data_IF_467624940599
#
_entry.id   IF_467624940599
#
_cell.length_a   1.000
_cell.length_b   1.000
_cell.length_c   1.000
_cell.angle_alpha   90.00
_cell.angle_beta   90.00
_cell.angle_gamma   90.00
#
_symmetry.space_group_name_H-M   'P 1'
#
loop_
_entity.id
_entity.type
_entity.pdbx_description
1 polymer ?
#
# COMPACT_ATOMS: atom_id res chain seq x y z
N UNK A 1 -33.09 64.07 5.49
CA UNK A 1 -33.08 62.88 6.15
C UNK A 1 -31.94 62.07 6.10
N UNK A 2 -30.85 61.89 6.65
CA UNK A 2 -29.89 61.12 6.47
C UNK A 2 -30.20 59.69 7.08
N UNK A 3 -29.94 58.28 6.83
CA UNK A 3 -30.42 57.19 7.22
C UNK A 3 -30.06 56.99 8.38
N UNK A 4 -29.80 56.74 9.77
CA UNK A 4 -29.65 56.23 10.96
C UNK A 4 -30.57 54.88 11.18
N UNK A 5 -28.92 53.93 11.56
CA UNK A 5 -28.80 52.35 11.61
C UNK A 5 -28.41 52.14 13.20
N UNK A 6 -29.26 50.87 13.79
CA UNK A 6 -28.90 50.66 14.91
C UNK A 6 -28.06 49.96 15.30
N UNK A 7 -27.03 49.77 14.28
CA UNK A 7 -25.79 48.67 14.20
C UNK A 7 -24.80 49.33 13.21
N UNK A 8 -23.69 49.14 13.27
CA UNK A 8 -22.49 49.44 12.11
C UNK A 8 -23.11 48.39 11.16
N UNK A 9 -23.31 46.97 11.03
CA UNK A 9 -23.53 45.97 10.55
C UNK A 9 -24.52 46.35 8.92
N UNK A 10 -25.60 47.05 10.05
CA UNK A 10 -26.85 47.70 9.00
C UNK A 10 -26.57 48.40 8.05
N UNK A 11 -25.67 49.57 8.60
CA UNK A 11 -25.47 50.46 8.42
C UNK A 11 -24.22 49.88 6.61
N UNK A 12 -23.13 49.00 7.27
CA UNK A 12 -22.43 48.15 6.25
C UNK A 12 -23.15 47.78 5.07
N UNK A 13 -24.37 46.58 5.70
CA UNK A 13 -25.34 45.95 5.00
C UNK A 13 -25.87 47.25 3.66
N UNK A 14 -26.56 48.39 4.29
CA UNK A 14 -27.27 49.24 3.39
C UNK A 14 -26.44 49.96 2.56
N UNK A 15 -24.49 50.53 2.61
CA UNK A 15 -24.23 50.71 1.94
C UNK A 15 -23.70 49.92 0.92
N UNK A 16 -23.40 48.66 1.08
CA UNK A 16 -23.08 47.53 0.42
C UNK A 16 -24.24 47.07 -0.78
N UNK A 17 -25.66 47.36 0.13
CA UNK A 17 -26.69 47.67 -1.32
C UNK A 17 -26.33 48.73 -2.11
N UNK A 18 -25.96 49.79 -1.78
CA UNK A 18 -26.01 50.53 -2.61
C UNK A 18 -25.03 50.62 -3.73
N UNK A 19 -23.42 50.23 -3.27
CA UNK A 19 -22.51 49.81 -4.07
C UNK A 19 -23.18 48.68 -5.44
N UNK A 20 -23.77 47.85 -4.47
CA UNK A 20 -24.41 46.56 -5.82
C UNK A 20 -25.32 47.55 -6.56
N UNK A 21 -26.46 48.10 -6.32
CA UNK A 21 -27.34 48.80 -7.03
C UNK A 21 -27.00 49.73 -7.82
N UNK A 22 -25.83 50.54 -7.46
CA UNK A 22 -25.17 51.22 -8.64
C UNK A 22 -24.21 50.83 -9.56
N UNK A 23 -24.27 49.23 -9.19
CA UNK A 23 -23.50 48.23 -10.45
C UNK A 23 -21.87 48.67 -10.20
N UNK A 24 -21.43 49.17 -9.45
CA UNK A 24 -20.01 49.13 -8.81
C UNK A 24 -19.30 47.87 -9.02
N UNK A 25 -18.45 48.17 -10.18
CA UNK A 25 -17.56 46.59 -10.28
C UNK A 25 -16.39 46.74 -9.77
N UNK A 26 -15.39 45.60 -9.78
CA UNK A 26 -14.00 45.11 -8.60
C UNK A 26 -12.71 45.97 -9.42
N UNK A 27 -12.67 46.56 -10.43
CA UNK A 27 -12.18 46.88 -11.32
C UNK A 27 -12.60 48.47 -11.30
N UNK A 28 -13.44 48.99 -10.55
CA UNK A 28 -13.38 50.68 -10.18
C UNK A 28 -12.78 51.17 -9.21
N UNK A 29 -11.96 52.55 -9.03
CA UNK A 29 -11.33 53.14 -8.27
C UNK A 29 -12.47 53.69 -7.27
N UNK A 30 -11.75 54.16 -6.04
CA UNK A 30 -12.69 54.83 -5.18
C UNK A 30 -13.02 55.84 -5.45
N UNK A 31 -12.55 56.87 -6.21
CA UNK A 31 -12.88 57.92 -6.82
C UNK A 31 -13.86 57.82 -7.85
N UNK A 32 -13.59 57.28 -8.87
CA UNK A 32 -14.97 56.78 -9.77
C UNK A 32 -16.22 56.19 -9.06
N UNK A 33 -16.22 55.14 -8.05
CA UNK A 33 -16.71 54.68 -6.96
C UNK A 33 -18.14 56.19 -6.20
N UNK A 34 -17.57 57.37 -6.08
CA UNK A 34 -17.97 58.01 -5.33
C UNK A 34 -18.29 59.00 -6.04
N UNK A 35 -18.34 59.21 -7.41
CA UNK A 35 -18.91 59.89 -8.36
C UNK A 35 -20.25 59.37 -8.33
N UNK A 36 -20.60 58.08 -8.76
CA UNK A 36 -21.54 57.51 -8.43
C UNK A 36 -22.26 57.33 -7.54
N UNK A 37 -21.99 57.02 -6.20
CA UNK A 37 -22.89 57.23 -4.98
C UNK A 37 -22.97 57.91 -4.01
N UNK A 38 -22.30 59.36 -4.56
CA UNK A 38 -22.39 60.46 -3.42
C UNK A 38 -23.09 61.22 -3.31
N UNK A 39 -24.02 60.74 -4.17
CA UNK A 39 -26.19 61.57 -4.38
C UNK A 39 -26.56 60.83 -3.69
N UNK A 40 -26.42 59.74 -3.21
CA UNK A 40 -27.33 59.04 -2.75
C UNK A 40 -27.62 58.88 -1.44
N UNK A 41 -28.41 59.01 -0.46
CA UNK A 41 -28.90 59.01 1.21
C UNK A 41 -28.47 57.91 1.57
N UNK A 42 -28.21 56.72 1.20
CA UNK A 42 -27.68 55.82 1.49
C UNK A 42 -25.64 55.79 1.81
N UNK A 43 -25.19 56.91 0.72
CA UNK A 43 -23.78 56.92 1.10
C UNK A 43 -23.47 57.22 2.72
N UNK A 44 -24.37 58.08 3.17
CA UNK A 44 -23.98 58.48 4.37
C UNK A 44 -24.40 57.13 5.56
N UNK A 45 -24.66 56.10 5.16
CA UNK A 45 -24.99 54.98 6.30
C UNK A 45 -24.17 55.00 7.06
N UNK A 46 -22.80 54.74 6.39
CA UNK A 46 -21.67 54.72 7.45
C UNK A 46 -20.95 56.07 7.55
N UNK A 47 -20.78 56.42 8.48
CA UNK A 47 -20.38 57.86 8.93
C UNK A 47 -18.72 57.82 9.17
N UNK A 48 -18.22 57.41 9.10
CA UNK A 48 -16.42 57.65 9.18
C UNK A 48 -16.16 57.38 7.55
N UNK A 49 -15.52 57.95 6.66
CA UNK A 49 -15.18 58.42 5.44
C UNK A 49 -13.68 57.03 5.70
N UNK A 50 -13.12 56.53 6.74
CA UNK A 50 -12.02 55.56 6.23
C UNK A 50 -13.21 54.18 6.28
N UNK A 51 -13.88 53.86 7.15
CA UNK A 51 -14.54 52.80 6.79
C UNK A 51 -15.93 52.68 5.82
N UNK A 52 -16.26 53.75 4.91
CA UNK A 52 -17.06 53.41 3.74
C UNK A 52 -15.94 52.78 2.56
N UNK A 53 -14.63 53.46 2.79
CA UNK A 53 -13.43 53.37 1.68
C UNK A 53 -12.95 51.62 2.30
N UNK A 54 -13.27 50.86 3.26
CA UNK A 54 -12.92 49.56 4.22
C UNK A 54 -13.92 49.02 3.45
N UNK A 55 -15.39 49.68 3.70
CA UNK A 55 -16.42 48.28 2.77
C UNK A 55 -16.30 48.59 1.88
N UNK A 56 -16.29 49.39 0.93
CA UNK A 56 -15.85 49.54 -0.51
C UNK A 56 -14.97 48.04 -0.98
N UNK A 57 -13.47 48.49 -0.61
CA UNK A 57 -12.69 47.69 -0.63
C UNK A 57 -12.58 45.98 -0.15
N UNK A 58 -13.20 46.30 0.63
CA UNK A 58 -14.14 44.49 1.11
C UNK A 58 -15.15 44.15 0.33
N UNK A 59 -15.93 45.12 -0.72
CA UNK A 59 -17.03 44.71 -1.50
C UNK A 59 -16.11 44.15 -3.04
N UNK A 60 -15.23 44.39 -3.31
CA UNK A 60 -14.68 44.22 -4.34
C UNK A 60 -13.59 43.15 -4.07
N UNK A 61 -13.02 43.02 -3.60
CA UNK A 61 -12.33 41.70 -2.92
C UNK A 61 -13.25 40.30 -2.87
N UNK A 62 -14.38 40.64 -1.92
CA UNK A 62 -15.68 39.38 -2.03
C UNK A 62 -16.14 39.55 -3.23
N UNK A 63 -16.21 40.29 -3.80
CA UNK A 63 -16.69 39.96 -5.34
C UNK A 63 -16.00 39.04 -6.40
N UNK A 64 -14.57 39.68 -6.04
CA UNK A 64 -13.41 38.82 -7.25
C UNK A 64 -13.05 37.61 -6.57
N UNK A 65 -13.66 37.52 -4.91
CA UNK A 65 -13.60 35.90 -4.39
C UNK A 65 -14.59 34.95 -4.95
N UNK A 66 -16.21 35.76 -4.88
CA UNK A 66 -17.10 35.22 -5.14
C UNK A 66 -17.36 34.56 -6.78
N UNK A 67 -16.69 35.34 -7.49
CA UNK A 67 -16.73 35.14 -8.99
C UNK A 67 -15.71 33.82 -9.45
N UNK A 68 -14.88 33.81 -9.29
CA UNK A 68 -13.39 32.36 -8.71
C UNK A 68 -14.33 31.60 -7.91
N UNK A 69 -14.85 31.98 -6.99
CA UNK A 69 -15.56 30.55 -6.45
C UNK A 69 -16.76 30.13 -7.27
N UNK A 70 -17.69 30.75 -7.83
CA UNK A 70 -18.58 30.85 -9.08
C UNK A 70 -17.57 30.16 -10.27
N UNK A 71 -17.26 30.76 -11.04
CA UNK A 71 -16.20 30.02 -11.90
C UNK A 71 -15.41 28.23 -11.50
N UNK A 72 -15.41 28.10 -10.40
CA UNK A 72 -14.92 26.80 -10.43
C UNK A 72 -15.93 25.95 -9.32
N UNK A 73 -17.09 26.08 -9.32
CA UNK A 73 -18.16 25.60 -9.14
C UNK A 73 -18.43 25.49 -10.65
N UNK A 74 -18.88 25.72 -11.10
CA UNK A 74 -19.28 25.85 -12.70
C UNK A 74 -18.47 25.15 -13.37
N UNK A 75 -17.29 24.99 -13.71
CA UNK A 75 -16.28 23.81 -13.99
C UNK A 75 -16.15 22.71 -13.03
N UNK A 76 -16.23 22.44 -12.04
CA UNK A 76 -16.34 21.12 -11.30
C UNK A 76 -17.46 20.71 -11.53
N UNK A 77 -18.63 21.23 -11.46
CA UNK A 77 -20.12 20.44 -11.98
C UNK A 77 -20.16 20.19 -13.81
N UNK A 78 -19.47 21.02 -14.29
CA UNK A 78 -19.43 20.96 -15.92
C UNK A 78 -18.30 19.22 -15.83
N UNK A 79 -17.06 19.38 -15.19
CA UNK A 79 -16.45 17.89 -15.00
C UNK A 79 -17.23 16.77 -14.80
N UNK A 80 -17.70 16.72 -13.77
CA UNK A 80 -18.76 16.07 -13.38
C UNK A 80 -19.81 15.35 -14.29
N UNK A 81 -20.40 16.57 -14.79
CA UNK A 81 -21.52 15.84 -15.91
C UNK A 81 -20.71 15.18 -17.11
N UNK A 82 -19.91 15.70 -17.19
CA UNK A 82 -19.16 15.29 -18.59
C UNK A 82 -18.50 14.04 -18.66
N UNK A 83 -18.00 13.81 -17.20
CA UNK A 83 -17.79 12.54 -17.12
C UNK A 83 -18.79 11.12 -16.80
N UNK A 84 -19.64 11.53 -16.07
CA UNK A 84 -21.21 11.01 -16.32
C UNK A 84 -21.89 10.84 -17.16
N UNK A 85 -21.75 11.74 -18.40
CA UNK A 85 -22.07 11.50 -19.81
C UNK A 85 -21.13 10.92 -20.70
N UNK A 86 -19.72 10.53 -20.51
CA UNK A 86 -18.74 9.73 -21.26
C UNK A 86 -19.11 8.40 -20.51
N UNK A 87 -19.48 7.77 -19.22
CA UNK A 87 -19.65 6.74 -18.50
C UNK A 87 -20.84 5.96 -19.38
N UNK A 88 -21.80 6.80 -19.90
CA UNK A 88 -22.67 6.34 -20.77
C UNK A 88 -22.92 5.32 -21.94
N UNK A 89 -21.48 5.84 -22.35
CA UNK A 89 -20.69 5.06 -23.73
C UNK A 89 -19.67 4.09 -23.72
N UNK A 90 -20.02 3.40 -23.11
CA UNK A 90 -19.37 1.71 -23.30
C UNK A 90 -18.31 1.45 -24.72
N UNK A 91 -18.56 2.19 -25.52
CA UNK A 91 -17.86 1.97 -27.21
C UNK A 91 -16.45 3.11 -26.58
N UNK A 92 -16.65 3.98 -25.68
CA UNK A 92 -15.48 4.42 -25.63
C UNK A 92 -14.29 3.94 -24.43
N UNK A 93 -12.91 3.37 -25.03
CA UNK A 93 -12.42 2.72 -24.41
C UNK A 93 -10.88 3.91 -23.58
N UNK A 94 -10.09 3.02 -23.16
CA UNK A 94 -9.01 4.17 -22.76
C UNK A 94 -7.62 4.09 -23.71
N UNK A 95 -8.27 3.49 -25.19
CA UNK A 95 -7.05 4.09 -26.14
C UNK A 95 -7.71 5.01 -26.99
N UNK A 96 -9.39 5.43 -26.89
CA UNK A 96 -10.24 5.73 -28.32
C UNK A 96 -9.77 7.20 -27.64
N UNK A 97 -9.61 7.59 -29.28
CA UNK A 97 -9.27 9.49 -29.77
C UNK A 97 -10.78 9.96 -29.75
N UNK A 98 -10.23 11.60 -29.14
CA UNK A 98 -11.04 12.73 -29.56
C UNK A 98 -11.68 12.67 -30.66
N UNK A 99 -11.49 12.36 -31.87
CA UNK A 99 -11.48 12.49 -33.29
C UNK A 99 -12.94 11.86 -33.71
N UNK A 100 -12.85 9.72 -32.84
CA UNK A 100 -13.56 8.74 -32.74
C UNK A 100 -15.21 9.31 -31.64
N UNK A 101 -14.34 9.56 -30.39
CA UNK A 101 -15.10 10.01 -29.67
C UNK A 101 -16.36 10.82 -29.80
N UNK A 102 -15.92 11.98 -30.15
CA UNK A 102 -17.03 13.61 -30.63
C UNK A 102 -17.95 13.41 -31.13
N UNK A 103 -18.14 12.18 -32.55
CA UNK A 103 -19.30 11.94 -33.19
C UNK A 103 -20.29 11.60 -32.12
N UNK A 104 -19.54 10.83 -31.14
CA UNK A 104 -20.48 9.49 -30.61
C UNK A 104 -21.21 10.93 -29.36
N UNK A 105 -20.88 11.84 -29.13
CA UNK A 105 -21.11 12.61 -27.96
C UNK A 105 -21.56 13.80 -28.31
N UNK A 106 -21.38 14.23 -29.73
CA UNK A 106 -21.79 15.30 -29.62
C UNK A 106 -23.42 15.84 -29.78
N UNK A 107 -24.03 14.98 -29.97
CA UNK A 107 -25.40 14.82 -29.23
C UNK A 107 -26.03 15.27 -28.05
N UNK A 108 -25.27 15.35 -27.38
CA UNK A 108 -25.18 15.09 -25.43
C UNK A 108 -25.70 16.58 -25.39
N UNK A 109 -26.55 16.66 -23.83
CA UNK A 109 -26.95 17.94 -23.66
C UNK A 109 -25.71 18.20 -22.93
N UNK A 110 -24.52 18.04 -22.06
CA UNK A 110 -23.67 18.09 -21.53
C UNK A 110 -22.78 18.50 -22.49
N UNK A 111 -22.47 17.90 -23.39
CA UNK A 111 -21.48 18.34 -24.39
C UNK A 111 -21.66 19.71 -25.05
N UNK A 112 -22.97 20.28 -25.28
CA UNK A 112 -23.50 21.24 -25.62
C UNK A 112 -23.93 22.29 -24.27
N UNK A 113 -23.53 22.36 -23.23
CA UNK A 113 -23.76 22.93 -22.12
C UNK A 113 -22.32 23.74 -22.39
N UNK A 114 -21.16 23.86 -22.68
CA UNK A 114 -20.39 24.68 -23.00
C UNK A 114 -19.92 24.91 -24.83
N UNK A 115 -19.40 25.79 -25.12
CA UNK A 115 -19.07 26.00 -26.65
C UNK A 115 -17.40 25.95 -26.63
N UNK A 116 -16.89 25.84 -25.89
CA UNK A 116 -15.49 25.92 -25.82
C UNK A 116 -15.06 24.48 -26.02
N UNK A 117 -14.50 24.06 -26.92
CA UNK A 117 -13.67 23.33 -28.01
C UNK A 117 -12.18 22.86 -27.17
N UNK A 118 -11.43 23.65 -26.67
CA UNK A 118 -10.44 23.20 -25.72
C UNK A 118 -10.46 22.59 -24.47
N UNK A 119 -12.22 23.34 -23.50
CA UNK A 119 -12.74 22.24 -22.66
C UNK A 119 -13.21 21.18 -22.91
N UNK A 120 -14.09 20.96 -23.64
CA UNK A 120 -14.44 19.55 -24.24
C UNK A 120 -13.11 18.54 -24.25
N UNK A 121 -12.60 19.10 -25.12
CA UNK A 121 -11.28 17.83 -25.17
C UNK A 121 -10.54 17.66 -24.07
N UNK A 122 -10.25 18.99 -23.12
CA UNK A 122 -9.43 18.90 -22.07
C UNK A 122 -10.71 17.78 -21.16
N UNK A 123 -11.77 18.07 -21.08
CA UNK A 123 -12.89 16.61 -19.98
C UNK A 123 -12.64 15.46 -20.53
N UNK A 124 -12.48 14.85 -21.72
CA UNK A 124 -12.11 14.06 -22.47
C UNK A 124 -10.98 13.24 -22.08
N UNK A 125 -9.79 14.06 -22.21
CA UNK A 125 -8.67 13.66 -21.93
C UNK A 125 -8.27 13.33 -20.99
N UNK A 126 -8.90 14.03 -19.80
CA UNK A 126 -8.79 13.88 -18.37
C UNK A 126 -9.78 12.47 -17.87
N UNK A 127 -10.87 12.31 -18.44
CA UNK A 127 -11.32 11.14 -18.26
C UNK A 127 -10.89 9.99 -19.10
N UNK A 128 -10.17 9.74 -20.77
CA UNK A 128 -9.55 8.99 -20.69
C UNK A 128 -8.02 8.59 -20.18
N UNK A 129 -7.23 9.57 -19.14
CA UNK A 129 -6.29 9.28 -18.25
C UNK A 129 -7.24 8.51 -17.10
N UNK A 130 -7.98 8.98 -17.07
CA UNK A 130 -8.69 7.77 -15.98
C UNK A 130 -9.23 6.08 -16.23
N UNK A 131 -9.42 6.12 -17.43
CA UNK A 131 -9.65 4.70 -17.94
C UNK A 131 -8.37 4.05 -17.99
N UNK A 132 -7.10 4.93 -18.69
CA UNK A 132 -6.32 4.00 -18.83
C UNK A 132 -5.30 3.88 -17.40
N UNK A 133 -5.75 4.76 -16.02
CA UNK A 133 -4.67 4.11 -14.87
C UNK A 133 -5.64 3.24 -14.62
N UNK A 134 -7.19 3.28 -14.52
CA UNK A 134 -7.89 1.71 -14.03
C UNK A 134 -7.91 0.45 -14.59
N UNK A 135 -7.46 0.83 -16.64
CA UNK A 135 -7.04 -0.24 -16.91
C UNK A 135 -5.66 -0.98 -15.97
N UNK A 136 -4.59 -0.20 -16.19
CA UNK A 136 -3.47 -0.41 -15.52
C UNK A 136 -3.81 -1.04 -14.31
N UNK A 137 -4.68 -0.87 -13.16
CA UNK A 137 -4.63 -1.10 -11.94
C UNK A 137 -5.57 -2.31 -12.39
N UNK A 138 -6.79 -2.47 -13.06
CA UNK A 138 -6.89 -3.64 -12.69
C UNK A 138 -6.39 -4.69 -13.27
N UNK A 139 -5.49 -4.64 -14.48
CA UNK A 139 -3.91 -5.29 -14.73
C UNK A 139 -3.09 -6.20 -13.78
N UNK A 140 -2.72 -5.29 -13.49
CA UNK A 140 -1.52 -5.02 -11.79
C UNK A 140 -2.17 -5.97 -11.10
N UNK A 141 -3.53 -5.54 -10.32
CA UNK A 141 -4.59 -6.21 -9.24
C UNK A 141 -4.59 -7.38 -9.74
N UNK A 142 -5.02 -8.11 -11.13
CA UNK A 142 -5.31 -9.12 -11.28
C UNK A 142 -4.29 -10.12 -11.46
N UNK A 143 -2.97 -9.83 -11.70
CA UNK A 143 -1.55 -10.43 -12.30
C UNK A 143 -1.04 -10.54 -10.34
N UNK A 144 -1.33 -9.50 -9.71
CA UNK A 144 -0.77 -9.78 -8.02
C UNK A 144 -1.84 -10.69 -7.82
N UNK A 145 -3.08 -10.82 -7.64
CA UNK A 145 -4.26 -11.80 -7.77
C UNK A 145 -3.69 -13.33 -8.07
N UNK A 146 -3.44 -13.61 -8.87
CA UNK A 146 -2.84 -14.58 -9.73
C UNK A 146 -1.29 -14.93 -9.68
N UNK A 147 -0.75 -14.31 -8.94
CA UNK A 147 1.05 -14.25 -8.58
C UNK A 147 0.95 -14.75 -7.17
N UNK A 148 -0.36 -14.57 -5.96
CA UNK A 148 -0.52 -14.47 -4.94
C UNK A 148 -0.97 -16.32 -4.84
N UNK A 149 -2.13 -16.40 -5.57
CA UNK A 149 -2.59 -18.04 -5.70
C UNK A 149 -1.88 -18.75 -6.06
N UNK A 150 -0.70 -18.50 -6.99
CA UNK A 150 0.66 -19.09 -7.58
C UNK A 150 1.75 -19.33 -6.54
N UNK A 151 1.87 -18.79 -5.69
CA UNK A 151 2.30 -18.92 -4.31
C UNK A 151 1.56 -19.90 -3.00
N UNK A 152 0.34 -19.50 -3.22
CA UNK A 152 -0.09 -20.61 -2.53
C UNK A 152 -0.10 -21.82 -2.78
N UNK A 153 -0.16 -21.88 -4.12
CA UNK A 153 -0.38 -23.61 -5.00
C UNK A 153 0.82 -24.33 -4.73
N UNK A 154 1.97 -23.58 -4.99
CA UNK A 154 3.51 -24.35 -5.66
C UNK A 154 3.86 -25.51 -4.21
N UNK A 155 3.34 -25.00 -2.59
CA UNK A 155 3.55 -25.80 -1.95
C UNK A 155 2.88 -26.76 -1.31
N UNK A 156 1.57 -26.85 -1.98
CA UNK A 156 0.68 -28.25 -2.25
C UNK A 156 0.76 -29.15 -3.18
N UNK A 157 2.06 -28.91 -4.08
CA UNK A 157 2.47 -30.01 -5.23
C UNK A 157 3.16 -30.90 -4.66
N UNK A 158 3.88 -30.54 -3.28
CA UNK A 158 4.72 -31.23 -3.11
C UNK A 158 6.16 -31.40 -3.68
N UNK A 159 6.86 -30.51 -3.94
CA UNK A 159 8.00 -29.97 -4.83
C UNK A 159 9.21 -30.38 -4.30
N UNK A 160 9.85 -31.57 -4.32
CA UNK A 160 11.54 -31.33 -3.70
C UNK A 160 11.88 -30.40 -4.06
N UNK A 161 13.31 -29.98 -2.55
CA UNK A 161 14.09 -28.92 -3.01
C UNK A 161 15.18 -28.92 -3.82
N UNK A 162 15.15 -29.88 -5.05
CA UNK A 162 15.97 -30.10 -6.06
C UNK A 162 15.19 -30.09 -7.35
N UNK A 163 14.11 -30.23 -7.27
CA UNK A 163 13.08 -30.24 -8.46
C UNK A 163 13.82 -29.20 -9.12
N UNK A 164 13.58 -29.88 -10.92
CA UNK A 164 13.87 -29.16 -11.66
C UNK A 164 12.80 -28.12 -12.67
N UNK A 165 12.86 -27.00 -13.28
CA UNK A 165 11.99 -26.82 -13.81
C UNK A 165 11.17 -27.85 -14.80
N UNK A 166 11.99 -27.83 -15.57
CA UNK A 166 11.46 -29.38 -16.63
C UNK A 166 10.35 -29.58 -16.05
N UNK A 167 10.73 -30.81 -14.95
CA UNK A 167 9.52 -31.56 -14.24
C UNK A 167 8.67 -30.94 -13.41
N UNK A 168 8.88 -29.79 -13.23
CA UNK A 168 8.42 -28.53 -12.52
C UNK A 168 6.80 -27.97 -13.03
N UNK A 169 6.94 -27.36 -14.60
CA UNK A 169 6.48 -27.09 -15.58
C UNK A 169 5.28 -28.14 -15.74
N UNK A 170 5.84 -29.45 -15.97
CA UNK A 170 4.86 -30.70 -16.19
C UNK A 170 3.42 -30.50 -15.04
N UNK A 171 4.21 -30.53 -13.80
CA UNK A 171 3.02 -30.99 -12.95
C UNK A 171 2.19 -29.48 -12.56
N UNK A 172 3.28 -28.41 -12.68
CA UNK A 172 2.25 -26.71 -12.75
C UNK A 172 1.32 -26.79 -13.60
N UNK A 173 1.92 -27.34 -14.63
CA UNK A 173 0.47 -26.78 -16.17
C UNK A 173 -0.28 -27.96 -16.29
N UNK A 174 -0.64 -29.48 -15.15
CA UNK A 174 -1.80 -30.23 -15.34
C UNK A 174 -1.93 -30.07 -13.94
N UNK A 175 -2.25 -29.16 -12.86
CA UNK A 175 -2.67 -29.06 -12.03
C UNK A 175 -4.26 -28.21 -12.00
N UNK A 176 -5.25 -28.57 -11.17
CA UNK A 176 -6.61 -28.61 -11.75
C UNK A 176 -6.72 -27.12 -11.81
N UNK A 177 -6.68 -26.63 -10.77
CA UNK A 177 -6.53 -24.53 -10.07
C UNK A 177 -5.40 -23.94 -11.35
N UNK A 178 -4.72 -24.63 -11.68
CA UNK A 178 -3.49 -24.28 -13.15
C UNK A 178 -4.36 -24.54 -14.36
N UNK A 179 -5.03 -25.03 -14.53
CA UNK A 179 -5.96 -25.09 -15.52
C UNK A 179 -6.93 -24.13 -15.96
N UNK A 180 -8.13 -24.79 -14.83
CA UNK A 180 -9.12 -24.34 -14.61
C UNK A 180 -9.40 -22.94 -14.14
N UNK A 181 -8.85 -22.32 -13.85
CA UNK A 181 -8.49 -20.61 -12.91
C UNK A 181 -8.27 -19.95 -14.12
N UNK A 182 -9.21 -19.18 -14.51
CA UNK A 182 -8.69 -17.78 -15.42
C UNK A 182 -8.19 -16.78 -15.34
N UNK A 183 -7.60 -16.90 -13.89
CA UNK A 183 -6.42 -16.05 -13.36
C UNK A 183 -5.15 -16.05 -13.62
N UNK A 184 -4.77 -17.51 -13.79
CA UNK A 184 -3.38 -17.89 -14.15
C UNK A 184 -3.19 -17.54 -15.53
N UNK A 185 -4.41 -17.42 -16.62
CA UNK A 185 -3.44 -17.04 -18.13
C UNK A 185 -3.72 -15.51 -18.08
N UNK A 186 -3.51 -14.55 -17.19
CA UNK A 186 -3.09 -13.31 -16.79
C UNK A 186 -1.73 -13.27 -16.57
N UNK A 187 -0.70 -14.78 -16.25
CA UNK A 187 0.49 -14.38 -15.71
C UNK A 187 1.56 -15.20 -17.24
N UNK A 188 2.73 -14.99 -17.51
CA UNK A 188 3.45 -14.66 -18.25
C UNK A 188 4.09 -16.03 -18.02
N UNK A 189 4.98 -16.81 -18.38
CA UNK A 189 5.76 -17.65 -18.38
C UNK A 189 6.96 -17.31 -17.02
N UNK A 190 7.71 -15.84 -17.78
CA UNK A 190 8.43 -15.72 -16.67
C UNK A 190 7.87 -15.69 -15.43
N UNK A 191 6.46 -14.98 -14.87
CA UNK A 191 5.51 -14.83 -13.91
C UNK A 191 6.20 -16.26 -12.64
N UNK A 192 5.49 -17.25 -13.93
CA UNK A 192 5.25 -18.82 -12.95
C UNK A 192 6.97 -18.82 -12.93
N UNK A 193 7.81 -18.72 -13.77
CA UNK A 193 9.60 -19.35 -13.61
C UNK A 193 10.02 -18.52 -12.05
N UNK A 194 9.65 -17.26 -12.03
CA UNK A 194 10.13 -16.18 -10.93
C UNK A 194 9.10 -16.82 -9.69
N UNK A 195 8.02 -17.36 -9.56
CA UNK A 195 7.24 -17.71 -8.52
C UNK A 195 7.91 -19.23 -8.09
N UNK A 196 8.21 -20.12 -9.24
CA UNK A 196 8.62 -21.35 -9.49
C UNK A 196 10.22 -21.31 -8.28
N UNK A 197 11.05 -20.19 -8.83
CA UNK A 197 12.11 -20.13 -8.54
C UNK A 197 12.42 -19.75 -6.68
N UNK A 198 11.62 -18.68 -6.80
CA UNK A 198 11.83 -18.37 -5.16
C UNK A 198 11.09 -19.33 -4.37
N UNK A 199 9.57 -20.26 -4.48
CA UNK A 199 9.71 -21.36 -3.84
C UNK A 199 10.39 -22.68 -3.75
N UNK A 200 11.58 -22.59 -4.66
CA UNK A 200 12.41 -23.83 -4.75
C UNK A 200 13.48 -23.38 -3.75
N UNK A 201 13.96 -21.89 -4.19
CA UNK A 201 15.06 -21.15 -3.04
C UNK A 201 14.42 -21.45 -1.16
N UNK A 202 13.18 -21.14 -1.22
CA UNK A 202 12.55 -21.38 -0.01
C UNK A 202 12.72 -22.88 1.02
N UNK A 203 11.80 -23.88 -0.61
CA UNK A 203 12.14 -25.37 0.10
C UNK A 203 13.60 -25.79 0.56
N UNK A 204 14.74 -25.22 -0.25
CA UNK A 204 16.20 -25.94 -0.12
C UNK A 204 16.52 -24.85 1.36
N UNK A 205 16.10 -23.78 0.99
CA UNK A 205 16.65 -22.76 2.56
C UNK A 205 15.87 -23.87 4.05
N UNK A 206 14.54 -23.82 3.76
CA UNK A 206 13.82 -25.01 4.73
C UNK A 206 14.78 -26.86 5.12
N UNK A 207 14.61 -26.66 4.50
CA UNK A 207 15.65 -28.72 4.56
C UNK A 207 16.77 -28.31 4.54
N UNK A 208 17.84 -27.37 4.41
CA UNK A 208 19.31 -27.01 4.77
C UNK A 208 18.76 -26.52 6.57
N UNK A 209 17.95 -25.73 6.77
CA UNK A 209 17.90 -25.59 7.92
C UNK A 209 17.37 -26.99 9.23
N UNK A 210 16.63 -27.60 8.59
CA UNK A 210 15.80 -28.89 9.11
C UNK A 210 16.74 -29.74 9.46
N UNK A 211 17.84 -30.08 8.68
CA UNK A 211 19.23 -30.45 8.38
C UNK A 211 20.38 -30.58 9.18
N UNK A 212 20.32 -28.88 9.61
CA UNK A 212 21.60 -28.36 10.42
C UNK A 212 20.65 -28.72 11.71
N UNK A 213 19.73 -28.05 12.12
CA UNK A 213 18.60 -28.40 13.23
C UNK A 213 18.98 -30.09 14.04
N UNK A 214 18.71 -30.69 12.95
CA UNK A 214 19.43 -32.06 13.47
C UNK A 214 20.24 -32.84 13.85
N UNK A 215 21.64 -32.08 12.99
CA UNK A 215 22.93 -31.95 13.89
C UNK A 215 22.95 -31.09 14.43
N UNK A 216 22.60 -30.41 15.09
CA UNK A 216 22.66 -29.82 16.06
C UNK A 216 22.43 -30.21 17.55
N UNK A 217 20.71 -30.69 17.40
CA UNK A 217 20.52 -31.32 18.08
C UNK A 217 21.17 -32.61 18.41
N UNK A 218 21.71 -33.43 17.58
CA UNK A 218 22.26 -34.61 17.68
C UNK A 218 23.89 -34.61 18.66
N UNK A 219 24.66 -33.26 18.41
CA UNK A 219 25.99 -32.44 18.78
C UNK A 219 25.41 -32.15 20.54
N UNK A 220 24.00 -31.70 20.50
CA UNK A 220 23.78 -31.52 22.08
C UNK A 220 23.36 -32.53 22.41
N UNK A 221 22.83 -33.36 22.48
CA UNK A 221 22.41 -34.45 23.36
C UNK A 221 23.90 -35.57 23.42
N UNK A 222 24.66 -35.48 22.16
CA UNK A 222 25.97 -36.37 22.59
C UNK A 222 26.74 -34.90 23.45
N UNK A 223 27.03 -34.02 23.36
CA UNK A 223 27.91 -33.26 24.90
C UNK A 223 26.94 -33.14 25.82
N UNK A 224 25.36 -33.40 26.17
CA UNK A 224 25.12 -33.77 27.37
C UNK A 224 25.57 -35.15 28.01
N UNK A 225 25.43 -36.04 27.14
CA UNK A 225 25.96 -37.51 27.92
C UNK A 225 27.33 -37.63 28.07
N UNK A 226 27.84 -36.87 27.33
CA UNK A 226 29.64 -36.87 27.68
C UNK A 226 29.97 -35.97 29.21
N UNK A 227 29.06 -34.98 29.22
CA UNK A 227 28.98 -34.02 30.33
C UNK A 227 28.39 -34.82 32.04
N UNK A 228 27.70 -35.51 31.54
CA UNK A 228 26.69 -36.52 32.13
C UNK A 228 27.61 -37.40 32.71
N UNK A 229 28.24 -38.26 32.00
CA UNK A 229 29.45 -39.09 31.98
C UNK A 229 30.73 -38.68 33.02
N UNK A 230 30.99 -37.60 32.75
CA UNK A 230 32.49 -37.03 33.69
C UNK A 230 31.50 -36.83 34.97
N UNK A 231 30.53 -36.22 34.99
CA UNK A 231 29.79 -35.90 36.26
C UNK A 231 29.88 -36.98 37.23
N UNK A 232 29.23 -38.14 36.67
CA UNK A 232 29.34 -39.85 37.16
C UNK A 232 30.70 -40.27 37.77
N UNK A 233 31.66 -40.00 36.99
CA UNK A 233 33.65 -40.21 37.03
C UNK A 233 33.95 -39.34 38.06
N UNK A 234 33.04 -38.27 38.25
CA UNK A 234 33.92 -36.98 39.63
C UNK A 234 33.29 -37.82 40.85
N UNK A 235 31.56 -38.36 40.67
CA UNK A 235 31.30 -38.60 41.90
C UNK A 235 31.64 -39.67 42.64
N UNK A 236 31.77 -40.48 41.61
CA UNK A 236 32.63 -42.45 42.07
C UNK A 236 34.13 -41.75 42.72
N UNK A 237 34.58 -40.62 41.81
CA UNK A 237 36.08 -40.33 42.19
C UNK A 237 36.19 -39.62 44.03
N UNK A 238 35.07 -38.71 44.20
CA UNK A 238 34.57 -38.39 45.48
C UNK A 238 34.34 -39.61 46.33
N UNK A 239 33.61 -40.53 46.24
CA UNK A 239 33.47 -41.75 46.97
C UNK A 239 34.13 -42.59 47.09
N UNK A 240 35.72 -42.46 46.57
CA UNK A 240 36.89 -43.18 46.76
C UNK A 240 36.80 -44.39 46.19
N UNK A 241 35.86 -44.87 45.17
CA UNK A 241 35.27 -45.83 44.11
C UNK A 241 36.14 -46.15 43.10
N UNK A 242 36.89 -44.80 42.29
CA UNK A 242 38.00 -45.05 41.81
C UNK A 242 38.77 -44.16 41.98
N UNK A 243 40.22 -44.33 41.95
CA UNK A 243 41.57 -43.52 42.04
C UNK A 243 43.03 -43.88 40.59
N UNK A 244 43.60 -43.43 40.63
CA UNK A 244 44.88 -43.37 39.60
C UNK A 244 45.48 -44.92 39.75
N UNK A 245 45.33 -45.69 40.58
CA UNK A 245 45.78 -47.29 40.51
C UNK A 245 44.36 -48.28 40.47
N UNK A 246 42.98 -47.50 39.60
CA UNK A 246 41.99 -48.49 39.39
C UNK A 246 41.97 -48.56 38.10
N UNK A 247 41.75 -50.15 37.52
CA UNK A 247 41.76 -50.64 36.54
C UNK A 247 40.78 -50.18 35.73
N UNK A 248 40.35 -49.72 34.64
CA UNK A 248 38.93 -50.03 33.56
C UNK A 248 37.99 -50.77 34.04
N UNK A 249 38.85 -52.28 33.97
CA UNK A 249 37.71 -53.50 34.05
C UNK A 249 37.47 -54.02 35.55
N UNK A 250 37.66 -53.62 36.41
CA UNK A 250 37.19 -53.61 37.75
C UNK A 250 36.32 -52.41 38.03
N UNK A 251 36.30 -51.33 37.14
CA UNK A 251 35.54 -50.19 37.04
C UNK A 251 34.32 -50.05 36.82
N UNK A 252 34.17 -51.08 35.14
CA UNK A 252 32.94 -51.27 34.29
C UNK A 252 31.92 -51.51 35.11
N UNK A 253 31.96 -52.88 35.75
CA UNK A 253 30.98 -53.60 36.57
C UNK A 253 30.20 -52.42 37.56
N UNK A 254 30.68 -51.50 38.09
CA UNK A 254 29.79 -50.46 38.63
C UNK A 254 29.00 -49.46 38.12
N UNK A 255 28.96 -49.21 36.36
CA UNK A 255 28.83 -48.52 36.06
C UNK A 255 27.99 -49.25 34.47
N UNK A 256 27.95 -50.47 34.16
CA UNK A 256 27.40 -50.63 33.23
C UNK A 256 25.91 -50.40 33.25
N UNK A 257 25.14 -50.07 34.55
CA UNK A 257 23.66 -50.38 34.52
C UNK A 257 23.32 -48.95 34.56
N UNK A 258 24.22 -47.82 34.98
CA UNK A 258 23.90 -46.31 35.32
C UNK A 258 23.58 -45.54 33.94
N UNK A 259 22.38 -45.09 33.41
CA UNK A 259 21.73 -44.35 32.38
C UNK A 259 22.75 -43.12 31.66
N UNK A 260 24.10 -42.84 32.31
CA UNK A 260 24.75 -41.63 32.15
C UNK A 260 25.50 -42.51 31.52
N UNK A 261 26.24 -43.34 31.84
CA UNK A 261 27.39 -44.23 31.03
C UNK A 261 26.67 -45.13 29.99
N UNK A 262 25.31 -45.69 29.82
CA UNK A 262 24.79 -46.52 28.75
C UNK A 262 24.46 -44.81 28.02
N UNK A 263 23.93 -44.01 28.20
CA UNK A 263 23.53 -42.92 27.12
C UNK A 263 25.14 -42.52 26.24
N UNK A 264 26.08 -42.49 27.26
CA UNK A 264 27.60 -42.57 26.61
C UNK A 264 28.14 -43.52 25.19
N UNK A 265 27.77 -44.33 26.21
CA UNK A 265 28.23 -45.42 25.06
C UNK A 265 27.69 -45.52 23.27
N UNK A 266 28.76 -45.74 22.92
CA UNK A 266 28.55 -45.58 21.32
C UNK A 266 28.47 -44.51 20.72
N UNK A 267 28.62 -43.57 21.37
CA UNK A 267 28.85 -42.04 20.55
C UNK A 267 30.13 -41.86 20.28
N UNK A 268 30.38 -41.26 19.05
CA UNK A 268 31.50 -40.59 18.40
C UNK A 268 32.45 -39.90 19.25
N UNK A 269 33.82 -39.92 19.07
CA UNK A 269 34.38 -39.23 19.79
C UNK A 269 35.28 -40.12 21.31
N UNK A 270 35.61 -39.05 22.04
CA UNK A 270 36.52 -39.56 23.35
C UNK A 270 35.46 -41.02 23.82
N UNK A 271 36.18 -42.39 23.40
CA UNK A 271 35.23 -43.20 24.88
C UNK A 271 34.92 -43.41 26.10
N UNK A 272 33.74 -43.87 26.77
CA UNK A 272 33.94 -43.71 28.02
C UNK A 272 35.38 -43.94 28.97
N UNK A 273 35.95 -45.17 28.19
CA UNK A 273 36.97 -45.84 29.03
C UNK A 273 38.26 -44.23 28.44
N UNK A 274 38.37 -43.97 27.23
CA UNK A 274 39.35 -42.72 27.36
C UNK A 274 38.81 -41.14 28.60
N UNK A 275 37.74 -41.38 28.42
CA UNK A 275 37.19 -40.22 29.88
C UNK A 275 37.39 -40.71 31.38
N UNK A 276 37.35 -41.57 31.62
CA UNK A 276 38.18 -42.74 32.38
C UNK A 276 39.20 -42.40 33.32
N UNK A 277 40.15 -42.68 31.97
CA UNK A 277 41.74 -41.90 32.09
C UNK A 277 42.27 -41.11 32.30
N UNK A 278 41.62 -39.87 31.70
CA UNK A 278 41.49 -38.35 32.12
C UNK A 278 41.42 -37.70 33.49
N UNK A 279 40.52 -38.55 34.18
CA UNK A 279 40.09 -37.87 35.23
C UNK A 279 41.10 -38.61 36.85
#
# INVERSE_FOLDING_TARGET
NDPDYATFEEAEAAFLKLLKRSGVQPDWNWEQTLRTIAKDPQYRAIKDPKDRKAAFEKYCHDMIVHDKERAKERLTKLRADFETMLKRHPEIKHYTRWKTARPMIEGETIFRSTDNETERRQLFEEYIIELKKAHVDHQTSSRKTAMDGLIDLLPKLNLEPYTRWADAQGIISSTPPFQNDERYKTLSQFDVLTAFQNHMKALERTFNDSKQEQKNQKFRKERKARDAFLDLLNELRRQGKINAATKWQKFHPLIENDERYRAMAGQPGSTPQELFWDI
#
